data_IF_539659585275
#
_entry.id   IF_539659585275
#
_cell.length_a   1.000
_cell.length_b   1.000
_cell.length_c   1.000
_cell.angle_alpha   90.00
_cell.angle_beta   90.00
_cell.angle_gamma   90.00
#
_symmetry.space_group_name_H-M   'P 1'
#
loop_
_entity.id
_entity.type
_entity.pdbx_description
1 polymer ?
#
# COMPACT_ATOMS: atom_id res chain seq x y z
N UNK A 1 -29.80 4.44 -5.70
CA UNK A 1 -30.12 3.20 -5.19
C UNK A 1 -28.38 2.63 -5.87
N UNK A 2 -27.83 1.69 -5.33
CA UNK A 2 -26.79 0.76 -6.10
C UNK A 2 -25.31 1.37 -5.13
N UNK A 3 -25.30 2.61 -4.57
CA UNK A 3 -23.73 3.13 -4.28
C UNK A 3 -22.81 2.84 -3.64
N UNK A 4 -23.78 1.59 -2.72
CA UNK A 4 -22.51 0.82 -1.66
C UNK A 4 -21.60 -0.42 -2.55
N UNK A 5 -22.99 -1.10 -3.26
CA UNK A 5 -22.34 -2.28 -4.18
C UNK A 5 -20.84 -1.13 -5.53
N UNK A 6 -21.28 -0.28 -5.52
CA UNK A 6 -20.74 0.23 -6.67
C UNK A 6 -19.04 0.55 -6.12
N UNK A 7 -19.43 1.42 -4.81
CA UNK A 7 -17.61 1.73 -4.42
C UNK A 7 -17.43 0.53 -3.59
N UNK A 8 -17.67 -0.45 -3.30
CA UNK A 8 -17.20 -1.92 -2.79
C UNK A 8 -16.25 -2.20 -4.20
N UNK A 9 -16.78 -2.72 -5.38
CA UNK A 9 -16.69 -2.89 -6.45
C UNK A 9 -15.33 -2.03 -6.95
N UNK A 10 -15.04 -0.56 -6.75
CA UNK A 10 -14.30 0.37 -6.78
C UNK A 10 -13.30 -0.19 -6.30
N UNK A 11 -13.37 -0.08 -4.87
CA UNK A 11 -12.49 -0.59 -3.41
C UNK A 11 -11.44 -1.61 -4.26
N UNK A 12 -12.31 -2.77 -4.46
CA UNK A 12 -11.74 -4.19 -5.16
C UNK A 12 -10.84 -3.81 -6.37
N UNK A 13 -11.19 -3.28 -7.08
CA UNK A 13 -10.47 -3.15 -8.65
C UNK A 13 -9.90 -2.36 -8.61
N UNK A 14 -9.58 -1.28 -8.04
CA UNK A 14 -8.52 -0.71 -7.54
C UNK A 14 -7.35 -0.92 -7.12
N UNK A 15 -7.74 -1.84 -5.77
CA UNK A 15 -6.68 -1.77 -4.82
C UNK A 15 -5.96 -3.43 -5.21
N UNK A 16 -7.04 -4.41 -6.42
CA UNK A 16 -5.99 -5.30 -6.74
C UNK A 16 -5.28 -4.61 -7.91
N UNK A 17 -5.46 -3.79 -9.00
CA UNK A 17 -5.01 -3.28 -9.50
C UNK A 17 -3.48 -2.57 -9.21
N UNK A 18 -3.46 -2.15 -8.23
CA UNK A 18 -2.41 -1.24 -7.68
C UNK A 18 -1.80 -2.26 -6.75
N UNK A 19 -2.36 -3.25 -5.91
CA UNK A 19 -1.62 -5.01 -5.73
C UNK A 19 -0.71 -5.39 -6.77
N UNK A 20 -0.84 -5.10 -7.73
CA UNK A 20 -0.73 -6.25 -9.08
C UNK A 20 0.09 -5.41 -9.58
N UNK A 21 0.71 -3.92 -9.36
CA UNK A 21 2.02 -3.38 -9.76
C UNK A 21 3.53 -4.04 -9.64
N UNK A 22 3.09 -5.13 -8.31
CA UNK A 22 4.14 -5.76 -7.66
C UNK A 22 4.77 -7.03 -8.45
N UNK A 23 3.64 -7.56 -9.48
CA UNK A 23 4.13 -8.43 -10.87
C UNK A 23 5.27 -7.73 -11.38
N UNK A 24 5.74 -6.51 -11.95
CA UNK A 24 6.48 -6.05 -12.30
C UNK A 24 7.72 -5.75 -11.92
N UNK A 25 7.39 -6.05 -10.66
CA UNK A 25 9.36 -6.69 -9.79
C UNK A 25 9.55 -7.85 -9.81
N UNK A 26 8.66 -8.64 -9.79
CA UNK A 26 8.48 -10.03 -10.07
C UNK A 26 9.50 -10.24 -11.31
N UNK A 27 8.94 -9.16 -12.63
CA UNK A 27 9.42 -10.06 -14.06
C UNK A 27 11.38 -9.33 -13.49
N UNK A 28 11.12 -8.17 -13.26
CA UNK A 28 12.74 -7.96 -13.31
C UNK A 28 13.05 -8.48 -12.05
N UNK A 29 13.17 -9.21 -11.51
CA UNK A 29 13.89 -10.23 -10.69
C UNK A 29 13.91 -11.55 -11.35
N UNK A 30 13.22 -11.90 -12.42
CA UNK A 30 13.34 -12.87 -13.19
C UNK A 30 14.48 -12.79 -13.88
N UNK A 31 14.14 -11.68 -15.09
CA UNK A 31 14.87 -11.24 -15.71
C UNK A 31 16.50 -10.48 -15.42
N UNK A 32 16.72 -10.32 -14.32
CA UNK A 32 18.24 -10.05 -13.76
C UNK A 32 18.67 -10.37 -12.73
N UNK A 33 17.96 -11.72 -12.20
CA UNK A 33 18.18 -12.81 -11.45
C UNK A 33 19.17 -12.24 -9.93
N UNK A 34 18.48 -11.04 -9.58
CA UNK A 34 18.79 -10.36 -8.64
C UNK A 34 17.53 -9.60 -8.44
N UNK A 35 17.56 -9.61 -6.69
CA UNK A 35 16.57 -8.46 -5.92
C UNK A 35 17.77 -7.08 -5.75
N UNK A 36 18.63 -7.18 -6.01
CA UNK A 36 18.99 -5.91 -5.46
C UNK A 36 18.95 -4.63 -5.66
N UNK A 37 18.00 -4.04 -6.45
CA UNK A 37 17.37 -3.30 -6.90
C UNK A 37 16.15 -2.86 -6.71
N UNK A 38 15.46 -3.95 -6.30
CA UNK A 38 14.24 -3.88 -5.28
C UNK A 38 14.19 -3.73 -3.92
N UNK A 39 13.13 -3.05 -3.25
CA UNK A 39 13.40 -3.06 -1.74
C UNK A 39 12.56 -4.12 -0.85
N UNK A 40 12.63 -4.70 -0.49
CA UNK A 40 12.02 -5.64 0.47
C UNK A 40 10.98 -5.17 1.61
N UNK A 41 11.17 -4.29 2.18
CA UNK A 41 10.46 -3.59 3.20
C UNK A 41 9.30 -3.47 3.04
N UNK A 42 8.67 -2.49 1.91
CA UNK A 42 7.44 -2.42 1.20
C UNK A 42 6.70 -3.62 1.01
N UNK A 43 7.42 -4.63 0.84
CA UNK A 43 6.52 -5.98 0.51
C UNK A 43 6.41 -6.54 2.20
N UNK A 44 7.02 -6.89 2.87
CA UNK A 44 6.61 -7.13 4.13
C UNK A 44 5.63 -6.45 5.13
N UNK A 45 6.13 -5.10 4.87
CA UNK A 45 5.01 -4.15 5.99
C UNK A 45 3.31 -4.25 4.96
N UNK A 46 3.20 -4.19 3.66
CA UNK A 46 1.89 -4.28 2.92
C UNK A 46 1.33 -5.53 3.59
N UNK A 47 2.02 -6.59 3.63
CA UNK A 47 1.90 -8.47 3.78
C UNK A 47 0.98 -8.04 4.98
N UNK A 48 1.95 -7.15 6.43
CA UNK A 48 1.47 -7.05 7.69
C UNK A 48 0.41 -6.20 7.68
N UNK A 49 -0.12 -5.63 6.72
CA UNK A 49 -0.86 -4.53 6.97
C UNK A 49 -2.41 -4.80 5.86
N UNK A 50 -1.92 -5.59 5.28
CA UNK A 50 -2.96 -6.42 4.95
C UNK A 50 -3.58 -7.45 5.87
N UNK A 51 -3.10 -8.40 6.47
CA UNK A 51 -3.12 -9.45 7.66
C UNK A 51 -3.99 -8.28 8.63
N UNK A 52 -3.37 -7.28 8.97
CA UNK A 52 -4.05 -6.59 10.71
C UNK A 52 -5.65 -6.20 10.01
N UNK A 53 -6.16 -5.93 8.50
CA UNK A 53 -7.51 -4.98 7.75
C UNK A 53 -7.52 -6.59 7.67
N UNK A 54 -7.49 -7.70 7.53
CA UNK A 54 -8.10 -8.94 6.98
C UNK A 54 -8.88 -9.38 8.40
N UNK A 55 -8.26 -8.83 9.23
CA UNK A 55 -8.54 -9.24 10.89
C UNK A 55 -9.53 -8.37 11.08
N UNK A 56 -9.48 -7.21 11.19
CA UNK A 56 -10.33 -5.59 10.68
C UNK A 56 -12.02 -6.11 9.83
N UNK A 57 -11.64 -6.46 9.07
CA UNK A 57 -12.84 -6.54 8.10
C UNK A 57 -13.34 -7.87 8.56
N UNK A 58 -13.09 -9.20 9.25
CA UNK A 58 -13.67 -10.58 9.67
C UNK A 58 -14.12 -10.25 10.78
N UNK A 59 -13.73 -8.96 12.25
CA UNK A 59 -14.72 -8.63 12.90
C UNK A 59 -15.81 -7.72 12.65
N UNK A 60 -15.72 -6.73 11.74
CA UNK A 60 -16.65 -6.02 11.01
C UNK A 60 -17.91 -6.54 10.31
N UNK A 61 -17.50 -7.95 10.04
CA UNK A 61 -18.26 -8.75 9.09
C UNK A 61 -17.95 -8.43 7.53
N UNK A 62 -17.14 -7.13 7.22
CA UNK A 62 -17.37 -6.57 5.73
C UNK A 62 -16.47 -7.89 4.65
N UNK A 63 -17.73 -8.19 3.83
CA UNK A 63 -16.90 -8.73 3.02
C UNK A 63 -16.01 -8.34 2.26
N UNK A 64 -16.42 -6.75 1.60
CA UNK A 64 -14.86 -6.18 1.08
C UNK A 64 -13.84 -6.03 1.45
N UNK A 65 -13.45 -5.38 2.51
CA UNK A 65 -12.08 -5.20 3.27
C UNK A 65 -11.66 -6.73 3.61
N UNK A 66 -12.57 -7.94 3.82
CA UNK A 66 -11.97 -9.00 3.99
C UNK A 66 -11.60 -9.40 2.48
N UNK A 67 -11.84 -9.25 1.19
CA UNK A 67 -11.33 -10.15 -0.33
C UNK A 67 -10.30 -9.55 -0.58
N UNK A 68 -10.13 -8.03 -0.66
CA UNK A 68 -9.29 -7.04 -0.92
C UNK A 68 -8.07 -7.39 -0.13
N UNK A 69 -7.71 -7.73 1.39
CA UNK A 69 -6.62 -7.82 2.26
C UNK A 69 -6.47 -8.99 2.02
N UNK A 70 -7.18 -10.35 1.76
CA UNK A 70 -7.21 -11.70 1.23
C UNK A 70 -5.95 -11.80 0.42
N UNK A 71 -6.75 -11.12 -0.94
CA UNK A 71 -5.84 -11.32 -2.21
C UNK A 71 -4.66 -10.64 -2.27
N UNK A 72 -4.30 -9.05 -1.21
CA UNK A 72 -3.22 -8.55 -1.10
C UNK A 72 -2.22 -9.16 -0.38
N UNK A 73 -2.34 -10.08 0.53
CA UNK A 73 -1.98 -11.00 1.51
C UNK A 73 -1.01 -11.96 0.35
N UNK A 74 -1.91 -12.49 -0.56
CA UNK A 74 -1.39 -13.61 -0.97
C UNK A 74 -0.49 -13.49 -1.95
N UNK A 75 -1.17 -11.99 -2.76
CA UNK A 75 0.11 -11.05 -3.92
C UNK A 75 1.44 -11.32 -3.00
N UNK A 76 1.34 -10.33 -1.95
CA UNK A 76 2.73 -9.77 -0.88
C UNK A 76 3.35 -11.27 -0.63
N UNK A 77 3.12 -11.83 -0.17
CA UNK A 77 3.21 -13.62 0.26
C UNK A 77 4.41 -13.90 -1.12
N UNK A 78 3.58 -14.55 -2.31
CA UNK A 78 4.13 -14.77 -3.73
C UNK A 78 5.25 -13.34 -3.50
N UNK A 79 5.65 -12.82 -3.25
CA UNK A 79 6.27 -11.45 -3.77
C UNK A 79 7.61 -11.71 -2.90
N UNK A 80 7.41 -11.67 -1.38
CA UNK A 80 8.20 -12.35 -0.43
C UNK A 80 8.98 -13.40 -0.92
N UNK A 81 8.25 -14.73 -0.80
CA UNK A 81 8.70 -16.11 -1.49
C UNK A 81 9.82 -15.69 -2.84
N UNK A 82 9.57 -14.65 -3.80
CA UNK A 82 10.19 -14.77 -5.01
C UNK A 82 11.58 -13.82 -4.55
N UNK A 83 11.42 -13.06 -3.42
CA UNK A 83 12.24 -12.11 -3.26
C UNK A 83 13.11 -12.85 -2.51
N UNK A 84 13.00 -13.65 -2.06
CA UNK A 84 13.92 -14.42 -0.87
C UNK A 84 14.59 -15.41 -1.51
N UNK A 85 14.07 -15.90 -3.05
CA UNK A 85 14.72 -16.68 -4.10
C UNK A 85 15.67 -15.74 -4.56
N UNK A 86 15.57 -14.78 -4.97
CA UNK A 86 16.76 -14.27 -6.04
C UNK A 86 17.03 -13.21 -5.03
N UNK A 87 17.56 -12.90 -4.24
CA UNK A 87 18.10 -11.69 -3.11
C UNK A 87 19.84 -12.51 -2.73
N UNK A 88 20.65 -12.35 -2.61
CA UNK A 88 21.64 -12.50 -1.40
C UNK A 88 21.53 -11.95 -0.02
N UNK A 89 21.08 -11.55 0.09
CA UNK A 89 20.82 -11.07 1.87
C UNK A 89 19.74 -11.59 2.50
N UNK A 90 19.81 -13.43 2.21
CA UNK A 90 18.71 -13.89 2.96
C UNK A 90 18.73 -13.78 4.27
N UNK A 91 19.43 -13.64 5.41
CA UNK A 91 19.51 -13.68 6.88
C UNK A 91 18.71 -12.60 7.31
N UNK A 92 19.19 -11.59 6.71
CA UNK A 92 18.96 -10.41 6.89
C UNK A 92 17.23 -10.48 6.60
N UNK A 93 16.71 -11.00 5.48
CA UNK A 93 15.31 -11.01 5.01
C UNK A 93 14.46 -12.13 5.89
N UNK A 94 14.62 -12.84 6.24
CA UNK A 94 14.88 -14.04 7.29
C UNK A 94 14.25 -13.47 8.76
N UNK A 95 15.46 -12.69 8.98
CA UNK A 95 15.54 -12.01 10.27
C UNK A 95 14.11 -10.73 10.32
N UNK A 96 13.93 -10.37 9.01
CA UNK A 96 12.86 -9.44 9.21
C UNK A 96 11.45 -9.65 8.97
N UNK A 97 11.77 -11.09 8.19
CA UNK A 97 10.40 -11.70 8.33
C UNK A 97 9.74 -12.52 9.50
N UNK A 98 10.74 -12.84 10.19
CA UNK A 98 10.41 -13.75 11.45
C UNK A 98 10.39 -12.66 12.78
N UNK A 99 11.18 -11.56 12.89
CA UNK A 99 10.67 -10.42 13.34
C UNK A 99 9.24 -9.59 13.28
N UNK A 100 8.68 -9.49 12.19
CA UNK A 100 7.34 -9.78 11.09
C UNK A 100 6.24 -10.31 12.23
N UNK A 101 6.76 -11.77 11.96
CA UNK A 101 5.99 -12.56 12.20
C UNK A 101 5.46 -12.81 13.41
N UNK A 102 6.44 -12.48 14.54
CA UNK A 102 6.66 -12.47 16.03
C UNK A 102 5.70 -10.95 16.41
N UNK A 103 5.99 -9.88 15.94
CA UNK A 103 5.32 -8.53 16.02
C UNK A 103 3.52 -9.24 16.01
N UNK A 104 3.24 -9.93 14.67
CA UNK A 104 1.74 -10.49 14.29
C UNK A 104 1.22 -10.77 15.28
N UNK A 105 1.82 -12.27 15.76
CA UNK A 105 1.29 -13.34 16.93
C UNK A 105 1.56 -12.67 17.69
N UNK A 106 2.10 -11.63 18.63
CA UNK A 106 2.13 -10.98 19.88
C UNK A 106 0.76 -9.84 19.57
N UNK A 107 0.61 -9.47 18.81
CA UNK A 107 -0.68 -8.29 18.23
C UNK A 107 -1.71 -9.29 18.69
N UNK A 108 -2.16 -10.67 17.61
CA UNK A 108 -3.11 -11.55 17.89
C UNK A 108 -3.53 -11.74 18.97
N UNK A 109 -2.23 -12.16 19.80
CA UNK A 109 -2.27 -12.79 20.99
C UNK A 109 -2.96 -11.47 22.23
N UNK A 110 -2.60 -10.22 22.21
CA UNK A 110 -3.02 -9.26 22.59
C UNK A 110 -4.62 -9.02 22.36
N UNK A 111 -5.39 -9.30 21.32
CA UNK A 111 -6.05 -8.43 20.77
C UNK A 111 -7.06 -9.87 20.95
N UNK A 112 -7.03 -10.83 21.15
CA UNK A 112 -7.50 -12.13 21.53
C UNK A 112 -7.84 -12.21 22.88
N UNK A 113 -7.03 -12.13 23.54
CA UNK A 113 -7.08 -12.43 25.31
C UNK A 113 -7.04 -11.40 26.43
N UNK A 114 -6.53 -10.13 25.95
CA UNK A 114 -6.51 -9.10 26.70
C UNK A 114 -7.73 -7.95 26.42
N UNK A 115 -8.41 -8.05 25.06
CA UNK A 115 -9.56 -6.71 24.71
C UNK A 115 -10.67 -7.87 24.88
N UNK A 116 -12.02 -7.04 25.61
CA UNK A 116 -13.08 -7.97 25.28
C UNK A 116 -14.07 -8.03 23.99
N UNK A 117 -14.75 -8.65 23.63
CA UNK A 117 -15.31 -9.01 22.11
C UNK A 117 -15.84 -7.95 22.38
N UNK A 118 -16.24 -7.17 21.01
CA UNK A 118 -17.17 -6.47 20.07
C UNK A 118 -16.57 -5.28 20.19
N UNK A 119 -17.00 -4.07 20.11
CA UNK A 119 -16.43 -2.72 19.55
C UNK A 119 -15.49 -2.04 20.31
N UNK A 120 -15.06 -2.68 21.27
CA UNK A 120 -14.19 -1.85 22.07
C UNK A 120 -12.46 -2.61 21.38
N UNK A 121 -12.64 -4.08 20.90
CA UNK A 121 -11.54 -5.15 20.49
C UNK A 121 -11.55 -4.38 19.03
N UNK A 122 -13.04 -4.25 17.99
CA UNK A 122 -12.88 -3.41 16.75
C UNK A 122 -12.19 -2.09 16.45
N UNK A 123 -12.38 -1.27 17.18
CA UNK A 123 -12.08 0.06 17.45
C UNK A 123 -10.68 0.20 17.51
N UNK A 124 -9.62 -0.59 18.52
CA UNK A 124 -8.36 -0.26 19.16
C UNK A 124 -7.72 -1.21 17.22
N UNK A 125 -8.11 -2.50 17.04
CA UNK A 125 -7.78 -3.11 16.18
C UNK A 125 -7.84 -1.72 14.67
N UNK A 126 -9.11 -0.95 14.60
CA UNK A 126 -8.87 -0.27 12.97
C UNK A 126 -7.90 0.81 13.61
N UNK A 127 -7.56 1.39 14.61
CA UNK A 127 -6.65 2.77 15.21
C UNK A 127 -5.40 2.12 14.64
N UNK A 128 -5.29 0.65 15.34
CA UNK A 128 -3.59 0.03 15.18
C UNK A 128 -3.57 0.34 13.30
N UNK A 129 -4.60 -0.39 12.33
CA UNK A 129 -4.59 -0.66 11.22
C UNK A 129 -4.32 0.57 10.55
N UNK A 130 -5.12 1.73 11.08
CA UNK A 130 -4.82 3.48 10.52
C UNK A 130 -3.51 3.63 10.73
N UNK A 131 -3.19 3.78 12.03
CA UNK A 131 -1.57 4.31 12.37
C UNK A 131 -0.71 3.07 11.53
N UNK A 132 -0.46 2.04 11.51
CA UNK A 132 0.22 1.47 10.45
C UNK A 132 0.02 1.94 9.25
N UNK A 133 -1.07 2.34 8.46
CA UNK A 133 -1.40 2.39 6.81
C UNK A 133 -0.61 3.97 6.91
N UNK A 134 -1.08 4.68 8.22
CA UNK A 134 -0.48 5.93 8.04
C UNK A 134 0.91 6.05 7.44
N UNK A 135 1.58 5.42 9.02
CA UNK A 135 2.94 5.24 8.75
C UNK A 135 3.52 4.87 7.69
N UNK A 136 2.87 3.82 7.04
CA UNK A 136 3.75 3.18 5.43
C UNK A 136 3.34 4.74 4.51
N UNK A 137 3.04 5.90 4.80
CA UNK A 137 3.04 7.40 3.75
C UNK A 137 4.14 8.26 4.00
N UNK A 138 4.96 7.92 5.05
CA UNK A 138 6.50 8.08 5.47
C UNK A 138 7.39 8.56 4.49
N UNK A 139 7.76 7.00 3.67
CA UNK A 139 8.82 6.45 2.58
C UNK A 139 8.31 7.66 1.31
N UNK A 140 7.08 7.73 0.84
CA UNK A 140 6.35 8.35 -0.64
C UNK A 140 6.71 9.64 -0.32
N UNK A 141 6.62 10.16 1.64
CA UNK A 141 5.84 11.75 1.59
C UNK A 141 7.79 12.02 1.73
N UNK A 142 8.51 11.23 2.24
CA UNK A 142 10.17 11.63 1.92
C UNK A 142 10.59 11.90 0.30
N UNK A 143 9.94 11.09 -0.54
CA UNK A 143 10.63 11.29 -1.76
C UNK A 143 9.74 12.41 -2.41
N UNK A 144 8.76 12.49 -2.22
CA UNK A 144 8.38 13.75 -2.64
C UNK A 144 8.90 15.28 -1.99
N UNK A 145 9.00 15.41 -1.13
CA UNK A 145 9.80 16.31 -0.57
C UNK A 145 11.58 16.46 -0.83
N UNK A 146 11.74 15.36 -1.53
CA UNK A 146 13.35 15.35 -1.87
C UNK A 146 12.99 16.08 -3.96
N UNK A 147 11.80 15.83 -4.31
CA UNK A 147 11.49 15.69 -5.66
C UNK A 147 11.20 17.56 -6.25
N UNK A 148 10.45 17.69 -4.65
CA UNK A 148 10.48 19.17 -4.57
C UNK A 148 11.59 20.34 -4.54
N UNK A 149 12.67 19.55 -3.82
CA UNK A 149 13.81 20.36 -3.65
C UNK A 149 14.28 19.92 -4.88
N UNK A 150 15.07 19.09 -5.79
CA UNK A 150 15.82 18.83 -6.68
C UNK A 150 15.27 19.06 -8.27
N UNK A 151 13.46 18.94 -7.80
CA UNK A 151 12.60 19.39 -9.45
C UNK A 151 12.91 17.59 -10.31
N UNK A 152 14.11 17.09 -9.84
CA UNK A 152 13.41 15.86 -10.82
C UNK A 152 12.45 14.66 -10.35
N UNK A 153 11.82 14.63 -11.27
CA UNK A 153 10.34 13.68 -11.53
C UNK A 153 10.54 12.23 -12.12
N UNK A 154 11.78 12.15 -12.68
CA UNK A 154 11.81 10.41 -13.52
C UNK A 154 11.71 9.32 -12.00
N UNK A 155 11.98 9.64 -10.80
CA UNK A 155 11.39 8.64 -10.22
C UNK A 155 10.16 8.79 -9.90
N UNK A 156 9.16 9.73 -10.06
CA UNK A 156 7.69 9.74 -10.22
C UNK A 156 7.07 9.05 -11.08
N UNK A 157 6.21 8.31 -11.01
CA UNK A 157 5.16 7.12 -12.35
C UNK A 157 4.05 7.94 -11.81
N UNK A 158 3.24 8.33 -13.06
CA UNK A 158 1.90 8.71 -13.30
C UNK A 158 0.99 7.98 -12.92
N UNK A 159 1.41 6.75 -13.40
CA UNK A 159 0.26 5.73 -13.31
C UNK A 159 0.53 5.39 -11.71
N UNK A 160 1.28 5.61 -11.16
CA UNK A 160 1.01 4.89 -9.71
C UNK A 160 0.26 5.99 -9.09
N UNK A 161 0.71 7.15 -9.37
CA UNK A 161 -0.22 8.62 -9.00
C UNK A 161 -1.96 8.18 -8.84
N UNK A 162 -1.79 7.70 -10.08
CA UNK A 162 -3.82 7.71 -10.78
C UNK A 162 -4.09 6.87 -9.72
N UNK A 163 -3.54 5.74 -9.74
CA UNK A 163 -3.81 3.78 -9.02
C UNK A 163 -4.29 4.89 -7.71
N UNK A 164 -3.56 5.21 -7.23
CA UNK A 164 -3.32 5.73 -5.75
C UNK A 164 -4.64 6.46 -5.41
N UNK A 165 -4.60 7.53 -6.44
CA UNK A 165 -5.76 8.63 -6.13
C UNK A 165 -6.70 7.82 -6.18
N UNK A 166 -7.44 7.21 -7.06
CA UNK A 166 -8.84 6.12 -7.35
C UNK A 166 -8.94 5.51 -6.34
N UNK A 167 -7.81 4.52 -5.61
CA UNK A 167 -8.02 3.52 -4.53
C UNK A 167 -8.26 3.89 -3.66
N UNK A 168 -7.87 5.64 -3.05
CA UNK A 168 -7.64 5.92 -1.90
C UNK A 168 -9.19 6.80 -2.04
N UNK A 169 -9.37 7.42 -2.82
CA UNK A 169 -10.61 8.35 -3.31
C UNK A 169 -11.86 7.14 -2.37
N UNK A 170 -11.61 5.91 -3.53
CA UNK A 170 -12.83 4.80 -3.00
C UNK A 170 -12.97 4.21 -1.94
N UNK A 171 -11.64 4.32 -1.39
CA UNK A 171 -11.70 4.19 0.48
C UNK A 171 -12.34 4.65 1.32
N UNK A 172 -11.53 6.02 1.03
CA UNK A 172 -12.44 6.88 1.98
C UNK A 172 -14.13 7.63 1.55
N UNK A 173 -14.34 7.48 0.80
CA UNK A 173 -16.19 7.19 0.33
C UNK A 173 -17.01 6.00 0.72
N UNK A 174 -16.17 4.98 0.48
CA UNK A 174 -16.82 3.37 1.29
C UNK A 174 -16.62 4.00 2.86
N UNK A 175 -15.51 4.46 3.43
CA UNK A 175 -15.56 4.78 4.81
C UNK A 175 -16.57 5.65 5.59
N UNK A 176 -16.90 6.80 4.62
CA UNK A 176 -17.63 7.71 5.00
C UNK A 176 -19.02 7.31 4.94
N UNK A 177 -19.26 6.38 4.14
CA UNK A 177 -20.67 5.51 3.61
C UNK A 177 -21.05 4.60 4.94
N UNK A 178 -19.40 3.90 5.71
CA UNK A 178 -19.54 3.15 6.56
C UNK A 178 -20.29 4.04 8.30
N UNK A 179 -19.70 5.17 7.35
CA UNK A 179 -19.53 5.75 9.06
C UNK A 179 -18.34 5.55 9.66
N UNK A 180 -17.11 4.77 9.17
CA UNK A 180 -16.15 4.20 9.69
C UNK A 180 -14.62 5.14 9.63
N UNK A 181 -14.22 5.93 10.45
CA UNK A 181 -13.55 6.68 10.25
C UNK A 181 -11.87 6.17 10.41
N UNK A 182 -11.90 4.93 11.08
CA UNK A 182 -10.58 4.18 10.49
C UNK A 182 -10.51 3.75 9.26
N UNK A 183 -11.18 3.82 8.31
CA UNK A 183 -10.91 3.52 7.33
C UNK A 183 -10.71 4.90 6.00
N UNK A 184 -11.42 5.81 6.89
CA UNK A 184 -11.67 7.22 6.16
C UNK A 184 -10.28 8.00 6.40
N UNK A 185 -9.99 7.97 7.58
CA UNK A 185 -8.00 8.27 7.79
C UNK A 185 -6.71 7.84 7.28
N UNK A 186 -6.63 6.58 7.17
CA UNK A 186 -5.69 6.15 6.45
C UNK A 186 -5.26 6.21 5.07
N UNK A 187 -6.51 6.39 4.28
CA UNK A 187 -6.51 6.74 3.10
C UNK A 187 -6.63 7.79 2.58
N UNK A 188 -6.75 9.10 3.27
CA UNK A 188 -6.79 10.72 2.99
C UNK A 188 -5.58 10.51 2.57
N UNK A 189 -4.58 10.98 3.10
CA UNK A 189 -3.07 10.77 2.57
C UNK A 189 -2.75 10.74 1.33
N UNK A 190 -3.15 9.32 0.96
CA UNK A 190 -3.35 8.73 -0.36
C UNK A 190 -3.49 10.23 -1.39
N UNK A 191 -4.81 10.38 -1.43
CA UNK A 191 -5.69 11.49 -1.88
C UNK A 191 -4.51 12.82 -2.00
N UNK A 192 -3.97 13.06 -1.05
CA UNK A 192 -3.40 14.34 -0.97
C UNK A 192 -1.88 14.44 -1.77
N UNK A 193 -1.21 13.19 -1.06
CA UNK A 193 -0.46 12.81 -1.95
C UNK A 193 -0.09 12.99 -3.94
N UNK A 194 -1.17 12.03 -4.08
CA UNK A 194 -1.66 12.22 -5.48
C UNK A 194 -2.08 13.40 -6.26
N UNK A 195 -2.27 14.30 -5.69
CA UNK A 195 -2.90 15.76 -6.08
C UNK A 195 -1.60 16.36 -6.25
N UNK A 196 -0.49 16.51 -4.98
CA UNK A 196 0.70 16.62 -5.39
C UNK A 196 1.82 16.14 -6.30
N UNK A 197 1.65 14.64 -6.46
CA UNK A 197 2.38 13.80 -7.72
C UNK A 197 1.36 14.48 -9.14
N UNK A 198 0.36 15.31 -9.04
CA UNK A 198 -0.18 15.78 -10.48
C UNK A 198 0.19 17.03 -10.49
N UNK A 199 0.20 17.65 -9.80
CA UNK A 199 0.22 18.68 -9.86
C UNK A 199 2.36 19.11 -10.11
N UNK A 200 3.20 18.28 -9.68
CA UNK A 200 4.42 18.24 -9.70
C UNK A 200 4.95 17.82 -11.44
N UNK A 201 3.88 16.87 -11.89
CA UNK A 201 3.87 16.09 -13.34
C UNK A 201 3.54 17.24 -14.09
N UNK A 202 2.72 18.18 -13.68
CA UNK A 202 2.32 19.29 -14.58
C UNK A 202 3.45 20.28 -14.85
N UNK A 203 4.32 20.64 -13.38
CA UNK A 203 4.86 22.00 -13.37
C UNK A 203 6.39 21.64 -13.95
N UNK A 204 6.88 20.36 -13.27
CA UNK A 204 8.13 19.31 -14.43
C UNK A 204 8.01 19.05 -15.33
N UNK A 205 6.89 18.61 -15.86
CA UNK A 205 6.79 17.40 -16.88
C UNK A 205 7.07 18.23 -18.23
N UNK A 206 7.16 19.33 -18.29
CA UNK A 206 7.44 20.25 -19.18
C UNK A 206 8.47 20.95 -19.46
N UNK A 207 9.40 20.41 -18.19
CA UNK A 207 10.74 21.13 -18.47
C UNK A 207 11.58 19.79 -19.05
N UNK A 208 11.36 18.59 -19.42
CA UNK A 208 11.75 17.57 -20.08
C UNK A 208 11.67 16.78 -21.25
N UNK A 209 11.63 18.12 -22.05
CA UNK A 209 12.20 18.03 -23.64
C UNK A 209 13.00 19.15 -23.76
N UNK A 210 14.28 17.94 -23.94
CA UNK A 210 15.48 18.40 -24.54
C UNK A 210 15.01 18.86 -25.62
N UNK A 211 15.09 20.32 -26.33
CA UNK A 211 14.93 20.31 -27.71
C UNK A 211 15.78 19.64 -28.54
N UNK A 212 15.65 18.24 -29.35
CA UNK A 212 16.34 17.69 -30.51
C UNK A 212 17.04 19.11 -31.49
N UNK A 213 17.83 19.50 -31.04
CA UNK A 213 18.51 20.11 -31.96
C UNK A 213 18.87 19.32 -33.30
N UNK A 214 18.33 19.50 -34.38
CA UNK A 214 18.43 19.33 -35.49
C UNK A 214 20.12 19.39 -35.98
N UNK A 215 20.91 18.35 -35.65
CA UNK A 215 22.25 18.65 -36.45
C UNK A 215 21.48 18.45 -38.27
N UNK A 216 21.46 19.60 -38.57
CA UNK A 216 22.44 19.88 -40.25
C UNK A 216 23.31 19.49 -40.15
#
# INVERSE_FOLDING_TARGET
>A
MELMPFLSWACIVFTVGMFSTGLTDLKTMRASKSADNIQFLPFLTTCLNNLGWLYYGILKTDQTIVLVNVIGALLQILYIIVYLHYTKQKKLVMTQTLVAGTVLTCGWFYFTTFLPEGDTRLSQLGLTCSVVTVSMYLSPLTGLVQIVRSGDVKCLSFSLAVATFFTSTSWVLYGLQLNDYYIVVPNSPGIFTSLIRFYLFWRFGNQSLPAYRSMI
#
